data_IF_122902789119
#
_entry.id   IF_122902789119
#
_cell.length_a   1.000
_cell.length_b   1.000
_cell.length_c   1.000
_cell.angle_alpha   90.00
_cell.angle_beta   90.00
_cell.angle_gamma   90.00
#
_symmetry.space_group_name_H-M   'P 1'
#
loop_
_entity.id
_entity.type
_entity.pdbx_description
1 polymer ?
#
# COMPACT_ATOMS: atom_id res chain seq x y z
N UNK A 1 -0.16 -8.09 43.53
CA UNK A 1 0.89 -7.84 42.75
C UNK A 1 0.87 -7.69 41.57
N UNK A 2 0.90 -8.69 40.52
CA UNK A 2 0.51 -8.34 39.43
C UNK A 2 -0.38 -7.67 38.91
N UNK A 3 -1.16 -7.41 39.07
CA UNK A 3 -2.66 -6.57 38.45
C UNK A 3 -1.80 -4.91 38.74
N UNK A 4 -1.49 -4.58 39.84
CA UNK A 4 -0.85 -3.26 40.09
C UNK A 4 0.14 -2.92 38.80
N UNK A 5 1.12 -4.08 38.44
CA UNK A 5 2.15 -4.28 37.71
C UNK A 5 1.47 -3.80 36.22
N UNK A 6 0.53 -4.94 35.72
CA UNK A 6 0.03 -4.61 34.29
C UNK A 6 -0.78 -2.82 34.26
N UNK A 7 -1.47 -2.73 35.22
CA UNK A 7 -1.94 -1.09 35.12
C UNK A 7 -0.75 0.03 34.99
N UNK A 8 0.15 -0.24 35.96
CA UNK A 8 1.33 0.73 35.20
C UNK A 8 1.58 0.36 33.98
N UNK A 9 2.48 -0.88 33.48
CA UNK A 9 2.94 -0.53 32.41
C UNK A 9 1.96 -0.06 31.42
N UNK A 10 0.21 -0.37 31.39
CA UNK A 10 -0.67 0.06 30.52
C UNK A 10 -0.46 1.27 30.35
N UNK A 11 -0.60 1.90 31.69
CA UNK A 11 -0.47 3.66 31.91
C UNK A 11 0.92 4.21 31.29
N UNK A 12 2.35 3.77 31.30
CA UNK A 12 3.10 4.13 30.52
C UNK A 12 3.17 3.66 29.31
N UNK A 13 2.87 2.71 28.81
CA UNK A 13 2.07 2.26 27.26
C UNK A 13 1.63 3.60 26.58
N UNK A 14 0.27 3.75 27.32
CA UNK A 14 -0.89 5.21 26.93
C UNK A 14 -0.03 6.41 26.93
N UNK A 15 1.31 6.86 27.75
CA UNK A 15 2.19 7.84 28.06
C UNK A 15 3.03 8.54 26.86
N UNK A 16 3.23 7.04 26.36
CA UNK A 16 4.32 6.71 24.79
C UNK A 16 3.91 7.92 23.95
N UNK A 17 5.04 8.94 23.38
CA UNK A 17 4.02 9.86 22.29
C UNK A 17 4.14 9.39 21.27
N UNK A 18 4.83 8.29 20.39
CA UNK A 18 3.51 7.77 19.35
C UNK A 18 2.70 6.91 19.39
N UNK A 19 1.73 6.90 20.72
CA UNK A 19 0.52 6.24 21.15
C UNK A 19 -0.41 7.63 21.47
N UNK A 20 0.46 9.07 22.08
CA UNK A 20 -0.56 9.91 22.02
C UNK A 20 -0.96 10.63 20.59
N UNK A 21 0.06 10.52 19.85
CA UNK A 21 0.31 10.97 18.16
C UNK A 21 -1.39 10.41 17.55
N UNK A 22 -1.83 8.73 17.85
CA UNK A 22 -2.51 8.11 17.32
C UNK A 22 -3.87 8.71 18.19
N UNK A 23 -3.75 8.99 19.19
CA UNK A 23 -5.34 9.33 20.09
C UNK A 23 -5.09 10.60 19.90
N UNK A 24 -4.07 11.69 19.80
CA UNK A 24 -4.97 13.14 19.50
C UNK A 24 -5.26 13.36 17.95
N UNK A 25 -4.92 12.83 17.37
CA UNK A 25 -5.24 12.63 15.95
C UNK A 25 -6.20 11.45 15.24
N UNK A 26 -7.25 12.49 15.34
CA UNK A 26 -8.66 11.65 15.14
C UNK A 26 -9.02 11.69 13.60
N UNK A 27 -10.08 11.32 12.69
CA UNK A 27 -10.27 11.12 11.55
C UNK A 27 -10.01 10.18 10.75
N UNK A 28 -8.88 11.07 9.64
CA UNK A 28 -8.85 10.21 8.41
C UNK A 28 -6.98 10.22 8.52
N UNK A 29 -6.13 10.58 9.44
CA UNK A 29 -4.78 10.65 9.74
C UNK A 29 -5.13 8.70 10.63
N UNK A 30 -5.52 8.73 11.21
CA UNK A 30 -5.57 7.80 12.38
C UNK A 30 -6.47 6.42 11.66
N UNK A 31 -7.12 6.85 11.07
CA UNK A 31 -7.73 5.64 9.96
C UNK A 31 -6.82 4.74 9.02
N UNK A 32 -6.19 5.88 8.22
CA UNK A 32 -5.54 5.57 7.20
C UNK A 32 -3.58 4.56 7.75
N UNK A 33 -3.45 5.16 8.82
CA UNK A 33 -2.18 4.31 9.94
C UNK A 33 -2.98 2.96 9.93
N UNK A 34 -3.74 2.95 10.37
CA UNK A 34 -4.27 1.51 11.02
C UNK A 34 -4.93 0.74 10.04
N UNK A 35 -5.46 1.22 8.79
CA UNK A 35 -5.19 0.74 7.64
C UNK A 35 -4.26 -0.08 6.64
N UNK A 36 -3.12 0.41 6.98
CA UNK A 36 -2.06 0.51 6.35
C UNK A 36 -1.67 -1.07 6.40
N UNK A 37 -1.56 -1.73 6.98
CA UNK A 37 -0.94 -2.96 7.43
C UNK A 37 -1.78 -4.38 6.84
N UNK A 38 -3.45 -3.86 6.61
CA UNK A 38 -4.41 -4.55 5.97
C UNK A 38 -4.54 -4.61 4.42
N UNK A 39 -3.72 -3.68 3.73
CA UNK A 39 -3.22 -3.86 2.37
C UNK A 39 -1.85 -4.30 2.10
N UNK A 40 -1.20 -3.96 3.05
CA UNK A 40 0.79 -3.91 2.78
C UNK A 40 0.64 -5.07 3.08
N UNK A 41 -0.07 -6.09 4.07
CA UNK A 41 0.36 -7.42 4.28
C UNK A 41 -0.21 -8.60 2.87
N UNK A 42 -1.20 -8.49 2.56
CA UNK A 42 -1.86 -8.90 1.03
C UNK A 42 -0.88 -8.84 0.02
N UNK A 43 -0.16 -7.54 -0.42
CA UNK A 43 0.38 -7.06 -1.23
C UNK A 43 2.01 -7.56 -0.79
N UNK A 44 2.51 -7.54 0.21
CA UNK A 44 3.84 -8.37 0.43
C UNK A 44 4.01 -9.89 0.34
N UNK A 45 2.46 -10.63 0.67
CA UNK A 45 2.47 -12.01 0.05
C UNK A 45 2.25 -12.11 -1.08
N UNK A 46 1.93 -11.10 -1.96
CA UNK A 46 1.94 -11.80 -3.39
C UNK A 46 3.04 -10.69 -4.56
N UNK A 47 3.24 -9.78 -3.88
CA UNK A 47 4.24 -9.07 -5.53
C UNK A 47 5.42 -9.46 -5.09
N UNK A 48 6.14 -10.55 -4.34
CA UNK A 48 7.81 -11.54 -4.94
C UNK A 48 7.04 -12.98 -5.64
N UNK A 49 6.21 -13.05 -5.79
CA UNK A 49 5.94 -14.15 -6.43
C UNK A 49 4.84 -13.65 -8.12
N UNK A 50 4.82 -12.26 -8.00
CA UNK A 50 4.59 -11.79 -9.32
C UNK A 50 5.09 -12.09 -11.12
N UNK A 51 6.59 -12.18 -10.59
CA UNK A 51 6.98 -12.47 -12.04
C UNK A 51 7.54 -13.89 -11.84
N UNK A 52 7.54 -14.46 -11.02
CA UNK A 52 7.59 -16.10 -11.21
C UNK A 52 6.03 -16.77 -11.61
N UNK A 53 4.96 -15.75 -11.32
CA UNK A 53 3.57 -16.29 -12.27
C UNK A 53 3.84 -15.72 -13.60
N UNK A 54 4.20 -14.78 -14.26
CA UNK A 54 4.70 -14.44 -15.18
C UNK A 54 5.24 -15.43 -16.27
N UNK A 55 6.32 -16.19 -15.52
CA UNK A 55 7.32 -17.12 -15.73
C UNK A 55 6.37 -18.39 -16.26
N UNK A 56 5.52 -18.94 -15.07
CA UNK A 56 4.54 -20.38 -15.12
C UNK A 56 3.56 -19.73 -16.54
N UNK A 57 3.24 -18.41 -17.00
CA UNK A 57 2.63 -18.54 -17.93
C UNK A 57 3.19 -18.57 -19.43
N UNK A 58 4.48 -18.47 -19.31
CA UNK A 58 5.44 -18.48 -20.68
C UNK A 58 5.88 -17.48 -20.57
N UNK A 59 5.69 -16.33 -20.26
CA UNK A 59 6.31 -14.73 -19.98
C UNK A 59 8.08 -14.66 -20.36
N UNK A 60 8.33 -14.44 -21.31
CA UNK A 60 9.85 -14.29 -21.49
C UNK A 60 10.36 -12.71 -20.66
N UNK A 61 11.76 -13.26 -20.15
CA UNK A 61 12.36 -12.26 -19.89
C UNK A 61 12.77 -10.82 -19.99
N UNK A 62 12.63 -10.77 -21.53
CA UNK A 62 12.71 -9.59 -22.01
C UNK A 62 11.13 -8.78 -22.07
N UNK A 63 9.92 -9.89 -22.30
CA UNK A 63 8.26 -9.00 -22.26
C UNK A 63 8.35 -8.59 -20.48
N UNK A 64 8.91 -9.44 -19.30
CA UNK A 64 9.01 -8.98 -18.73
C UNK A 64 9.89 -7.42 -18.47
N UNK A 65 10.78 -7.30 -18.92
CA UNK A 65 11.28 -6.15 -18.66
C UNK A 65 10.41 -5.27 -19.82
N UNK A 66 10.32 -5.59 -21.16
CA UNK A 66 9.33 -4.56 -21.19
C UNK A 66 8.23 -3.99 -20.48
N UNK A 67 7.39 -4.38 -20.23
CA UNK A 67 6.21 -4.65 -19.03
C UNK A 67 6.86 -3.40 -17.75
N UNK A 68 8.01 -3.78 -17.13
CA UNK A 68 8.66 -2.93 -16.36
C UNK A 68 8.69 -1.64 -16.64
N UNK A 69 9.61 -1.83 -18.20
CA UNK A 69 9.90 -0.37 -18.54
C UNK A 69 8.63 0.64 -18.77
N UNK A 70 8.03 -0.33 -19.72
CA UNK A 70 6.43 0.80 -20.12
C UNK A 70 5.69 1.14 -18.57
N UNK A 71 5.79 0.49 -17.71
CA UNK A 71 5.15 0.81 -16.06
C UNK A 71 5.91 1.84 -15.55
N UNK A 72 6.67 2.03 -15.67
CA UNK A 72 7.58 2.79 -14.85
C UNK A 72 7.41 4.23 -15.52
N UNK A 73 7.01 4.37 -17.11
CA UNK A 73 7.03 5.38 -17.76
C UNK A 73 5.60 6.06 -17.84
N UNK A 74 4.35 5.29 -17.73
CA UNK A 74 3.20 5.65 -17.21
C UNK A 74 3.52 5.54 -16.11
N UNK A 75 3.80 5.88 -15.04
CA UNK A 75 4.07 5.70 -13.16
C UNK A 75 4.30 7.52 -13.36
N UNK A 76 5.61 7.31 -14.28
CA UNK A 76 5.73 8.96 -14.11
C UNK A 76 4.88 9.96 -15.03
N UNK A 77 4.11 9.82 -15.43
CA UNK A 77 2.63 10.43 -16.39
C UNK A 77 1.91 10.71 -15.25
N UNK A 78 1.62 9.39 -14.57
CA UNK A 78 0.64 9.35 -13.84
C UNK A 78 0.85 10.08 -12.19
N UNK A 79 2.23 10.42 -11.69
CA UNK A 79 2.42 10.78 -10.92
C UNK A 79 1.97 12.41 -10.57
N UNK A 80 2.27 12.94 -12.20
CA UNK A 80 2.07 14.50 -12.29
C UNK A 80 0.31 14.33 -12.30
N UNK A 81 -0.35 13.69 -13.31
CA UNK A 81 -1.65 13.37 -12.97
C UNK A 81 -2.24 13.47 -11.43
N UNK A 82 -2.02 13.05 -10.66
CA UNK A 82 -2.22 12.39 -9.31
C UNK A 82 -2.03 13.74 -8.70
N UNK A 83 -1.58 15.25 -8.88
CA UNK A 83 -1.70 16.34 -7.82
C UNK A 83 -3.34 16.89 -9.12
N UNK A 84 -2.88 17.12 -10.14
CA UNK A 84 -4.30 17.66 -10.69
C UNK A 84 -5.42 17.03 -10.75
N UNK A 85 -5.77 15.65 -10.13
CA UNK A 85 -6.82 15.24 -9.85
C UNK A 85 -7.75 15.23 -8.70
N UNK A 86 -6.24 14.98 -7.93
CA UNK A 86 -6.36 15.34 -6.43
C UNK A 86 -7.17 16.62 -6.05
N UNK A 87 -6.62 17.58 -7.02
CA UNK A 87 -7.14 19.28 -6.54
C UNK A 87 -8.75 19.19 -7.32
N UNK A 88 -8.55 18.85 -8.41
CA UNK A 88 -10.52 19.32 -8.94
C UNK A 88 -11.03 18.23 -8.81
N UNK A 89 -11.04 17.06 -8.50
CA UNK A 89 -11.91 15.81 -7.85
C UNK A 89 -12.39 15.36 -6.76
N UNK A 90 -11.56 16.13 -5.64
CA UNK A 90 -10.92 16.14 -4.23
C UNK A 90 -10.22 14.56 -4.03
N UNK A 91 -9.44 15.27 -2.66
CA UNK A 91 -8.37 13.98 -2.74
C UNK A 91 -9.20 12.61 -1.93
N UNK A 92 -10.41 12.48 -1.23
CA UNK A 92 -11.21 11.10 -1.00
C UNK A 92 -11.41 10.45 -1.95
N UNK A 93 -12.14 11.30 -3.50
CA UNK A 93 -12.71 10.40 -4.40
C UNK A 93 -11.25 10.12 -5.41
N UNK A 94 -10.55 10.93 -5.23
CA UNK A 94 -9.17 10.35 -6.33
C UNK A 94 -8.50 9.13 -5.20
N UNK A 95 -8.59 8.89 -3.75
CA UNK A 95 -7.71 7.90 -3.68
C UNK A 95 -8.62 6.68 -3.69
N UNK A 96 -10.17 7.02 -4.03
CA UNK A 96 -11.32 5.73 -3.82
C UNK A 96 -10.44 5.26 -5.39
N UNK A 97 -11.21 6.04 -6.07
CA UNK A 97 -10.55 5.99 -7.20
C UNK A 97 -9.30 5.08 -7.97
N UNK A 98 -8.09 5.76 -7.50
CA UNK A 98 -7.04 5.24 -7.72
C UNK A 98 -6.76 3.61 -7.00
N UNK A 99 -7.55 3.30 -5.71
CA UNK A 99 -7.65 1.68 -5.12
C UNK A 99 -8.44 1.23 -6.13
N UNK A 100 -9.57 1.64 -6.91
CA UNK A 100 -10.32 0.66 -7.50
C UNK A 100 -9.74 0.22 -8.56
N UNK A 101 -9.03 1.09 -9.49
CA UNK A 101 -8.50 0.97 -10.80
C UNK A 101 -7.00 0.26 -10.50
N UNK A 102 -6.14 0.90 -9.52
CA UNK A 102 -4.84 0.44 -9.11
C UNK A 102 -5.19 -0.86 -8.72
N UNK A 103 -5.45 -1.00 -7.90
CA UNK A 103 -5.78 -2.42 -7.07
C UNK A 103 -6.44 -3.18 -7.54
N UNK A 104 -8.42 -3.07 -7.59
CA UNK A 104 -9.10 -4.02 -7.68
C UNK A 104 -9.21 -4.43 -9.08
N UNK A 105 -9.37 -3.50 -10.04
CA UNK A 105 -9.49 -4.08 -11.13
C UNK A 105 -8.69 -4.77 -11.56
N UNK A 106 -7.12 -3.72 -11.39
CA UNK A 106 -6.15 -4.67 -11.86
C UNK A 106 -5.56 -5.97 -11.41
N UNK A 107 -6.14 -6.44 -10.22
CA UNK A 107 -5.68 -7.85 -9.61
C UNK A 107 -6.86 -9.00 -10.17
N UNK A 108 -8.18 -8.17 -10.42
CA UNK A 108 -8.62 -9.04 -11.72
C UNK A 108 -8.13 -9.55 -12.68
N UNK A 109 -7.28 -8.43 -13.19
CA UNK A 109 -6.68 -8.47 -15.20
C UNK A 109 -5.47 -9.58 -14.61
N UNK A 110 -4.95 -9.42 -13.30
CA UNK A 110 -3.72 -10.32 -12.78
C UNK A 110 -4.08 -11.55 -12.85
N UNK A 111 -5.41 -11.95 -12.34
CA UNK A 111 -6.16 -13.07 -11.55
C UNK A 111 -6.16 -14.15 -13.26
N UNK A 112 -6.67 -13.21 -14.48
CA UNK A 112 -7.42 -14.15 -15.95
C UNK A 112 -5.85 -14.33 -16.43
N UNK A 113 -4.72 -12.96 -16.36
CA UNK A 113 -3.42 -12.94 -17.36
C UNK A 113 -3.22 -14.17 -17.78
N UNK A 114 -3.18 -14.54 -18.92
CA UNK A 114 -2.31 -15.52 -19.56
C UNK A 114 -0.93 -15.37 -20.85
N UNK A 115 -1.06 -14.12 -21.01
CA UNK A 115 -0.32 -13.57 -22.28
C UNK A 115 0.25 -12.46 -21.69
N UNK A 116 1.11 -11.64 -22.81
CA UNK A 116 1.88 -10.51 -22.57
C UNK A 116 0.97 -9.20 -22.62
N UNK A 117 -0.32 -9.42 -23.04
CA UNK A 117 -0.75 -8.01 -23.28
C UNK A 117 -1.54 -7.87 -22.43
N UNK A 118 -2.45 -8.84 -21.89
CA UNK A 118 -2.97 -9.24 -20.66
C UNK A 118 -2.30 -8.35 -19.58
N UNK A 119 -0.87 -8.90 -18.81
CA UNK A 119 -0.11 -8.78 -18.02
C UNK A 119 0.23 -6.93 -18.39
N UNK A 120 0.50 -6.67 -19.48
CA UNK A 120 0.85 -5.45 -19.86
C UNK A 120 -0.49 -4.37 -19.50
N UNK A 121 -1.82 -4.86 -19.75
CA UNK A 121 -2.57 -3.93 -19.14
C UNK A 121 -2.93 -4.21 -17.61
N UNK A 122 -2.97 -5.38 -17.09
CA UNK A 122 -3.11 -4.94 -16.25
C UNK A 122 -1.70 -4.12 -14.83
N UNK A 123 -0.78 -4.33 -15.74
CA UNK A 123 0.78 -3.28 -15.28
C UNK A 123 0.17 -1.90 -15.49
N UNK A 124 -0.32 -1.70 -16.42
CA UNK A 124 -0.58 -0.24 -16.71
C UNK A 124 -2.02 0.18 -15.73
N UNK A 125 -2.81 -0.61 -15.59
CA UNK A 125 -4.11 -0.66 -14.77
C UNK A 125 -3.41 -0.26 -13.05
N UNK A 126 -2.58 -1.05 -12.91
CA UNK A 126 -1.67 -0.71 -11.59
C UNK A 126 -0.89 0.41 -11.32
N UNK A 127 -0.66 1.39 -12.40
CA UNK A 127 -0.14 2.52 -12.49
C UNK A 127 -1.03 3.45 -11.64
N UNK A 128 -2.24 3.32 -11.75
CA UNK A 128 -3.03 4.00 -10.93
C UNK A 128 -3.08 4.83 -9.30
N UNK A 129 -2.08 3.67 -9.00
CA UNK A 129 -1.70 3.75 -7.49
C UNK A 129 -0.96 5.26 -7.73
N UNK A 130 0.23 5.52 -8.42
CA UNK A 130 0.41 6.58 -8.09
C UNK A 130 -0.34 7.87 -8.08
N UNK A 131 -1.36 7.80 -8.79
CA UNK A 131 -2.48 9.15 -8.84
C UNK A 131 -2.99 9.00 -6.94
N UNK A 132 -3.36 7.11 -7.01
CA UNK A 132 -3.72 7.53 -4.86
C UNK A 132 -2.83 7.51 -4.51
N UNK A 133 -1.45 7.16 -4.17
CA UNK A 133 -0.54 7.93 -3.73
C UNK A 133 -0.57 9.26 -3.16
N UNK A 134 -0.44 9.94 -4.09
CA UNK A 134 -0.63 11.24 -3.99
C UNK A 134 -1.40 11.97 -3.41
N UNK A 135 -2.89 11.58 -3.49
CA UNK A 135 -3.63 11.92 -2.99
C UNK A 135 -3.91 11.55 -1.58
N UNK A 136 -3.46 10.05 -0.90
CA UNK A 136 -3.44 9.58 0.15
C UNK A 136 -2.58 10.14 0.67
N UNK A 137 -1.36 10.36 0.59
CA UNK A 137 -0.55 11.53 1.46
C UNK A 137 -0.65 12.82 1.67
N UNK A 138 -1.86 13.39 0.90
CA UNK A 138 -2.16 14.55 0.88
C UNK A 138 -3.66 14.62 2.27
N UNK A 139 -4.68 13.51 2.07
CA UNK A 139 -5.25 13.31 3.00
C UNK A 139 -4.67 12.90 4.21
N UNK A 140 -3.63 12.32 4.28
CA UNK A 140 -2.83 11.84 5.85
C UNK A 140 -2.54 13.18 6.52
N UNK A 141 -1.87 14.29 5.52
CA UNK A 141 -1.45 15.62 6.46
C UNK A 141 -2.68 16.41 6.48
N UNK A 142 -3.46 16.75 5.66
CA UNK A 142 -4.08 17.35 5.90
C UNK A 142 -5.16 17.56 6.73
N UNK A 143 -5.24 16.69 7.54
CA UNK A 143 -6.25 16.86 8.80
C UNK A 143 -5.24 16.57 10.13
N UNK A 144 -4.12 15.95 9.91
CA UNK A 144 -2.99 16.07 11.13
C UNK A 144 -2.70 17.41 11.57
N UNK A 145 -2.53 17.08 13.25
CA UNK A 145 -2.25 17.96 13.59
C UNK A 145 -0.42 18.59 13.51
N UNK A 146 0.48 19.80 12.91
CA UNK A 146 1.34 20.03 12.41
C UNK A 146 2.45 19.40 13.33
N UNK A 147 2.47 19.35 14.57
CA UNK A 147 3.13 19.23 15.95
C UNK A 147 3.39 17.49 15.72
N UNK A 148 2.13 16.50 15.07
CA UNK A 148 2.10 15.19 14.80
C UNK A 148 2.94 14.54 14.23
N UNK A 149 2.71 15.11 13.10
CA UNK A 149 3.32 14.99 11.07
C UNK A 149 4.35 14.03 10.98
N UNK A 150 5.60 13.87 12.20
CA UNK A 150 6.62 12.98 12.53
C UNK A 150 6.34 11.79 12.70
N UNK A 151 5.52 11.80 14.12
CA UNK A 151 4.58 10.51 14.62
C UNK A 151 3.79 10.11 13.40
N UNK A 152 2.97 10.86 12.72
CA UNK A 152 2.15 9.65 11.83
C UNK A 152 2.88 9.41 10.81
N UNK A 153 3.79 10.29 10.29
CA UNK A 153 4.82 9.20 9.18
C UNK A 153 5.56 7.82 10.02
N UNK A 154 5.96 7.94 11.64
CA UNK A 154 6.38 7.19 11.72
C UNK A 154 5.57 5.89 11.91
N UNK A 155 3.92 5.96 11.89
CA UNK A 155 3.34 5.01 11.84
C UNK A 155 3.59 4.41 10.89
N UNK A 156 3.36 5.14 9.90
CA UNK A 156 3.05 4.62 8.56
C UNK A 156 4.12 3.80 8.22
N UNK A 157 5.43 3.93 8.41
CA UNK A 157 6.59 3.54 8.02
C UNK A 157 6.63 2.11 9.04
N UNK A 158 5.84 1.89 10.06
CA UNK A 158 6.16 0.91 11.14
C UNK A 158 5.48 -0.14 10.47
N UNK A 159 3.87 0.25 9.78
CA UNK A 159 2.98 -0.36 9.23
C UNK A 159 3.79 -0.97 8.01
N UNK A 160 4.15 -0.27 6.89
CA UNK A 160 5.02 -1.46 6.38
C UNK A 160 6.19 -1.72 6.65
N UNK A 161 6.86 -1.57 7.62
CA UNK A 161 7.79 -2.86 7.79
C UNK A 161 7.22 -3.88 8.53
N UNK A 162 5.95 -3.81 9.33
CA UNK A 162 5.05 -4.68 9.58
C UNK A 162 4.65 -5.71 8.53
N UNK A 163 3.91 -4.84 7.57
CA UNK A 163 3.39 -5.33 6.40
C UNK A 163 4.83 -6.54 5.82
N UNK A 164 6.05 -6.02 5.65
CA UNK A 164 7.19 -6.58 4.93
C UNK A 164 7.56 -7.70 5.77
N UNK A 165 7.45 -7.97 7.06
CA UNK A 165 7.88 -8.98 7.78
C UNK A 165 7.04 -10.15 7.33
N UNK A 166 5.82 -10.33 6.86
CA UNK A 166 5.03 -11.33 6.64
C UNK A 166 5.31 -11.97 5.07
N UNK A 167 6.09 -10.92 4.56
CA UNK A 167 6.57 -11.73 3.02
C UNK A 167 7.19 -12.96 2.59
N UNK A 168 8.04 -13.59 3.81
CA UNK A 168 8.97 -14.71 4.04
C UNK A 168 7.74 -15.75 4.02
N UNK A 169 6.45 -15.57 4.93
CA UNK A 169 5.23 -16.71 4.63
C UNK A 169 5.16 -16.88 3.61
N UNK A 170 4.90 -16.58 2.88
CA UNK A 170 4.56 -16.91 1.00
C UNK A 170 5.14 -17.63 0.61
N UNK A 171 6.20 -17.52 0.60
CA UNK A 171 7.83 -18.60 0.56
C UNK A 171 7.25 -20.08 0.83
N UNK A 172 7.13 -19.91 2.29
CA UNK A 172 6.58 -21.30 2.73
C UNK A 172 4.89 -21.62 2.80
N UNK A 173 3.83 -20.79 2.31
CA UNK A 173 2.53 -21.51 1.94
C UNK A 173 2.68 -22.06 0.18
N UNK A 174 3.72 -21.63 -0.97
CA UNK A 174 3.96 -21.86 -1.48
C UNK A 174 4.49 -23.63 -1.60
N UNK A 175 5.60 -23.55 -0.56
CA UNK A 175 6.26 -24.71 -0.78
C UNK A 175 5.15 -26.16 -0.11
N UNK A 176 4.18 -25.64 0.61
CA UNK A 176 2.96 -26.65 1.43
C UNK A 176 2.02 -26.82 0.62
N UNK A 177 1.73 -25.83 -0.76
CA UNK A 177 0.53 -26.27 -1.69
C UNK A 177 1.48 -26.75 -2.91
N UNK A 178 2.34 -26.53 -3.21
CA UNK A 178 3.42 -27.36 -4.03
C UNK A 178 4.08 -28.64 -4.03
#
# INVERSE_FOLDING_TARGET
MLYMSLESKIRSLKAHPLIQVLADNGGNPRTLVLIEPLWGVPYNLIAPFATLYMYTQGITDVQIGLILSVTMAVQVLFSFLGGILSDKLGRKFTTMMGDFFGWGLACLVWAVSNNFWLFLAAAILNCFEQINQTAWYCLLIEDACPKDLVGIYTWVNIGGLVAIFFAPLSGLFVRLYS
#
